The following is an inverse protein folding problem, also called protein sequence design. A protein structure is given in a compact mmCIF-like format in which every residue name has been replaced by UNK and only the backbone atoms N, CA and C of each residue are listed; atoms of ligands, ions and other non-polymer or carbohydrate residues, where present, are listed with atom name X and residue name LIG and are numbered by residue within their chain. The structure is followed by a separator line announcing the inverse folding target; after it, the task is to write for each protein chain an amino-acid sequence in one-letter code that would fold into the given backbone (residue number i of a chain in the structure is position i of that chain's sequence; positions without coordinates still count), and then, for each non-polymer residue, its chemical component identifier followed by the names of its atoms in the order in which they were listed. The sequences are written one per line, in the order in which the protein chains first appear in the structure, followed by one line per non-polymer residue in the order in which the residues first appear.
data_IF_082119149007
#
_entry.id   IF_082119149007
#
_cell.length_a   1.000
_cell.length_b   1.000
_cell.length_c   1.000
_cell.angle_alpha   90.00
_cell.angle_beta   90.00
_cell.angle_gamma   90.00
#
_symmetry.space_group_name_H-M   'P 1'
#
loop_
_entity.id
_entity.type
_entity.pdbx_description
1 polymer ?
#
# COMPACT_ATOMS: atom_id res chain seq x y z
N UNK A 1 -9.51 -23.84 -16.80
CA UNK A 1 -8.89 -22.02 -16.57
C UNK A 1 -8.04 -22.27 -15.22
N UNK A 2 -7.08 -21.70 -15.50
CA UNK A 2 -6.07 -21.61 -13.96
C UNK A 2 -6.54 -20.43 -13.19
N UNK A 3 -6.21 -21.12 -11.94
CA UNK A 3 -6.58 -19.90 -11.09
C UNK A 3 -5.82 -19.26 -10.67
N UNK A 4 -5.43 -18.09 -10.71
CA UNK A 4 -4.31 -16.98 -10.86
C UNK A 4 -3.84 -17.29 -8.67
N UNK A 5 -2.62 -17.60 -8.56
CA UNK A 5 -2.72 -17.58 -7.31
C UNK A 5 -1.93 -16.13 -6.35
N UNK A 6 -2.65 -15.88 -5.52
CA UNK A 6 -2.30 -14.13 -5.22
C UNK A 6 -1.14 -14.70 -4.22
N UNK A 7 -0.62 -13.37 -4.17
CA UNK A 7 0.87 -13.63 -3.41
C UNK A 7 0.85 -11.89 -2.26
N UNK A 8 1.23 -11.65 -1.60
CA UNK A 8 1.72 -10.26 -0.62
C UNK A 8 2.92 -9.75 -1.29
N UNK A 9 2.70 -8.51 -1.95
CA UNK A 9 3.64 -7.55 -2.28
C UNK A 9 4.01 -6.61 -1.86
N UNK A 10 5.09 -6.27 -1.52
CA UNK A 10 5.81 -4.92 -1.06
C UNK A 10 5.50 -3.67 -1.98
N UNK A 11 4.72 -2.83 -1.80
CA UNK A 11 4.78 -1.43 -3.05
C UNK A 11 5.07 -0.67 -1.83
N UNK A 12 5.99 0.22 -2.91
CA UNK A 12 6.42 1.62 -2.52
C UNK A 12 5.32 2.61 -3.24
N UNK A 13 5.02 3.78 -2.12
CA UNK A 13 3.87 4.99 -2.99
C UNK A 13 4.89 5.96 -2.73
N UNK A 14 4.42 7.40 -3.58
CA UNK A 14 5.48 8.73 -3.54
C UNK A 14 4.93 9.09 -2.50
N UNK A 15 5.58 9.91 -2.10
CA UNK A 15 5.52 10.85 -0.93
C UNK A 15 4.37 11.09 -0.27
N UNK A 16 3.88 10.65 0.74
CA UNK A 16 2.80 11.23 1.17
C UNK A 16 1.25 10.70 0.80
N UNK A 17 1.90 9.91 0.16
CA UNK A 17 0.32 9.23 -0.41
C UNK A 17 -0.46 7.91 -0.41
N UNK A 18 0.37 7.67 1.24
CA UNK A 18 -0.19 6.12 1.51
C UNK A 18 -1.23 6.06 1.83
N UNK A 19 -2.31 7.46 2.42
CA UNK A 19 -3.72 7.02 2.38
C UNK A 19 -4.49 7.10 0.89
N UNK A 20 -3.81 7.49 0.28
CA UNK A 20 -4.51 7.84 -1.19
C UNK A 20 -4.84 6.31 -1.93
N UNK A 21 -3.23 5.80 -2.02
CA UNK A 21 -2.98 4.40 -2.37
C UNK A 21 -3.93 3.08 -1.53
N UNK A 22 -4.20 4.00 -0.11
CA UNK A 22 -4.83 2.85 0.57
C UNK A 22 -6.51 2.78 -0.12
N UNK A 23 -6.90 4.31 -0.22
CA UNK A 23 -8.41 4.37 -0.61
C UNK A 23 -8.85 3.81 -1.94
N UNK A 24 -7.59 3.94 -2.88
CA UNK A 24 -7.78 3.06 -4.16
C UNK A 24 -8.09 1.93 -4.30
N UNK A 25 -7.54 1.43 -3.43
CA UNK A 25 -7.05 -0.22 -3.29
C UNK A 25 -8.37 -0.88 -2.47
N UNK A 26 -9.16 0.49 -1.76
CA UNK A 26 -10.31 0.08 -1.38
C UNK A 26 -11.46 0.08 -2.38
N UNK A 27 -11.71 1.09 -2.69
CA UNK A 27 -12.32 0.74 -4.06
C UNK A 27 -12.19 -0.16 -5.35
N UNK A 28 -11.00 -1.09 -5.69
CA UNK A 28 -11.02 -1.78 -6.17
C UNK A 28 -11.39 -2.99 -5.98
N UNK A 29 -11.55 -2.97 -4.44
CA UNK A 29 -11.75 -4.45 -4.06
C UNK A 29 -10.56 -5.30 -3.80
N UNK A 30 -9.26 -4.79 -3.65
CA UNK A 30 -7.94 -5.80 -3.02
C UNK A 30 -7.72 -5.21 -1.61
N UNK A 31 -7.17 -6.46 -1.13
CA UNK A 31 -6.60 -6.52 0.02
C UNK A 31 -5.55 -5.85 0.46
N UNK A 32 -5.16 -5.09 1.40
CA UNK A 32 -4.18 -4.27 1.66
C UNK A 32 -3.76 -4.45 3.28
N UNK A 33 -2.41 -4.30 3.08
CA UNK A 33 -2.21 -3.64 4.90
C UNK A 33 -1.64 -2.68 4.94
N UNK A 34 -1.72 -1.77 5.92
CA UNK A 34 -1.31 -0.69 5.64
C UNK A 34 -0.92 -0.02 7.23
N UNK A 35 -0.01 -0.71 7.95
CA UNK A 35 0.40 -0.49 9.32
C UNK A 35 0.62 1.10 9.54
N UNK A 36 -0.57 1.33 10.69
CA UNK A 36 -0.59 3.03 10.78
C UNK A 36 -0.55 3.27 12.81
N UNK A 37 0.01 4.07 13.10
CA UNK A 37 -0.39 4.86 14.48
C UNK A 37 -0.60 5.90 14.65
N UNK A 38 -0.82 5.87 15.77
CA UNK A 38 -1.36 7.67 16.04
C UNK A 38 -0.20 8.23 16.81
N UNK A 39 0.04 9.65 16.46
CA UNK A 39 1.59 10.30 17.03
C UNK A 39 0.10 11.40 17.57
N UNK A 40 0.53 12.53 18.39
CA UNK A 40 0.78 13.16 18.79
C UNK A 40 1.44 14.79 18.12
N UNK A 41 0.30 15.27 17.34
CA UNK A 41 0.98 17.02 16.82
C UNK A 41 0.68 18.15 17.41
N UNK A 42 1.68 18.83 17.53
CA UNK A 42 1.46 19.95 18.28
C UNK A 42 1.10 20.85 17.31
N UNK A 43 0.20 21.86 17.33
CA UNK A 43 -0.26 22.60 16.34
C UNK A 43 -0.04 24.29 17.71
N UNK A 44 -0.27 24.92 16.70
CA UNK A 44 -0.12 26.12 16.79
C UNK A 44 -0.65 26.87 18.38
N UNK A 45 -1.92 26.02 18.58
CA UNK A 45 -2.65 26.52 19.78
C UNK A 45 -3.77 25.30 20.22
N UNK A 46 -3.52 24.04 19.87
CA UNK A 46 -3.53 22.85 20.57
C UNK A 46 -3.00 21.73 19.91
N UNK A 47 -3.31 19.96 20.58
CA UNK A 47 -2.42 19.08 19.92
C UNK A 47 -3.39 18.12 19.04
N UNK A 48 -3.26 17.62 18.53
CA UNK A 48 -3.86 16.87 18.05
C UNK A 48 -3.55 15.68 17.31
N UNK A 49 -4.23 14.10 17.70
CA UNK A 49 -4.19 12.84 17.55
C UNK A 49 -3.57 13.09 16.04
N UNK A 50 -3.13 12.46 15.42
CA UNK A 50 -3.20 11.83 13.87
C UNK A 50 -2.61 10.85 13.73
N UNK A 51 -3.09 10.15 12.25
CA UNK A 51 -3.08 8.94 11.92
C UNK A 51 -1.62 8.82 11.29
N UNK A 52 -0.43 8.12 11.27
CA UNK A 52 0.51 8.19 10.50
C UNK A 52 1.10 6.39 10.05
N UNK A 53 1.68 6.39 8.90
CA UNK A 53 2.31 4.95 8.48
C UNK A 53 3.39 4.61 9.87
N UNK A 54 3.35 3.59 9.49
CA UNK A 54 4.34 3.35 10.90
C UNK A 54 6.00 2.84 9.77
N UNK A 55 5.60 2.58 8.48
CA UNK A 55 7.15 2.44 8.11
C UNK A 55 6.51 3.25 6.62
N UNK A 56 7.13 4.68 6.03
CA UNK A 56 7.02 5.87 5.07
C UNK A 56 6.91 4.81 3.87
N UNK A 57 5.77 5.36 2.62
CA UNK A 57 5.73 4.75 1.21
C UNK A 57 5.76 3.95 1.33
N UNK A 58 5.24 2.93 1.78
CA UNK A 58 5.19 1.69 1.64
C UNK A 58 3.68 1.21 2.49
N UNK A 59 3.49 0.16 1.26
CA UNK A 59 2.04 -0.26 1.80
C UNK A 59 2.03 -1.67 1.19
N UNK A 60 1.57 -2.88 1.68
CA UNK A 60 1.42 -4.11 1.19
C UNK A 60 -0.09 -4.59 0.79
N UNK A 61 0.67 -5.04 -0.35
CA UNK A 61 -0.90 -5.27 -1.08
C UNK A 61 -0.61 -7.38 -1.62
N UNK A 62 -2.29 -7.77 -1.36
CA UNK A 62 -2.32 -9.31 -1.87
C UNK A 62 -3.08 -9.35 -2.61
N UNK A 63 -2.52 -9.90 -4.09
CA UNK A 63 -3.49 -9.62 -4.96
C UNK A 63 -2.46 -10.41 -6.05
N UNK A 64 -3.19 -10.95 -7.30
CA UNK A 64 -2.65 -11.91 -8.66
C UNK A 64 -1.52 -11.24 -9.35
N UNK A 65 -0.22 -11.57 -9.88
CA UNK A 65 0.34 -10.86 -10.33
C UNK A 65 0.08 -10.27 -11.20
N UNK A 66 -1.01 -10.23 -12.46
CA UNK A 66 -1.68 -9.80 -12.61
C UNK A 66 -2.28 -8.34 -12.82
N UNK A 67 -3.28 -8.75 -11.69
CA UNK A 67 -3.79 -7.79 -10.87
C UNK A 67 -2.64 -6.40 -10.32
N UNK A 68 -1.88 -6.74 -10.14
CA UNK A 68 -0.78 -6.13 -9.09
C UNK A 68 -0.32 -5.21 -10.14
N UNK A 69 0.25 -5.67 -11.50
CA UNK A 69 0.73 -5.09 -12.63
C UNK A 69 -0.59 -4.00 -13.46
N UNK A 70 -1.60 -4.88 -13.25
CA UNK A 70 -2.50 -3.44 -13.72
C UNK A 70 -3.31 -2.41 -13.22
N UNK A 71 -3.05 -2.54 -11.77
CA UNK A 71 -3.44 -0.93 -10.82
C UNK A 71 -2.86 -0.08 -10.60
N UNK A 72 -1.03 -0.34 -11.42
CA UNK A 72 0.19 0.55 -11.38
C UNK A 72 -0.33 1.01 -12.78
N UNK A 73 -0.37 0.45 -13.93
CA UNK A 73 -0.74 0.90 -15.60
C UNK A 73 -2.49 1.34 -15.41
N UNK A 74 -3.19 0.16 -15.13
CA UNK A 74 -4.44 1.07 -15.77
C UNK A 74 -5.44 1.81 -14.67
N UNK A 75 -5.08 1.19 -14.04
CA UNK A 75 -5.72 2.31 -12.75
C UNK A 75 -5.02 3.34 -11.75
N UNK A 76 -4.04 3.47 -12.55
CA UNK A 76 -3.38 4.71 -12.10
C UNK A 76 -3.20 4.88 -10.54
N UNK A 77 -3.23 3.90 -9.77
CA UNK A 77 -2.84 3.85 -8.31
C UNK A 77 -1.55 4.60 -8.52
N UNK A 78 -1.21 5.39 -7.43
CA UNK A 78 0.46 5.79 -7.54
C UNK A 78 1.24 5.44 -6.70
N UNK A 79 1.20 4.06 -7.04
CA UNK A 79 2.56 2.82 -6.97
C UNK A 79 3.75 2.84 -7.76
N UNK A 80 4.87 2.86 -7.84
CA UNK A 80 5.88 3.09 -8.73
C UNK A 80 6.85 1.70 -8.67
N UNK A 81 6.33 1.34 -7.44
CA UNK A 81 7.45 -0.36 -7.07
C UNK A 81 6.89 -1.39 -6.58
N UNK A 82 6.70 -2.49 -7.04
CA UNK A 82 6.09 -3.65 -6.42
C UNK A 82 6.54 -4.87 -6.35
N UNK A 83 7.07 -5.39 -5.28
CA UNK A 83 8.04 -6.78 -5.15
C UNK A 83 7.52 -7.82 -4.24
N UNK A 84 6.97 -8.77 -5.09
CA UNK A 84 6.68 -10.03 -4.43
C UNK A 84 7.23 -10.69 -2.87
N UNK A 85 6.65 -11.13 -1.60
CA UNK A 85 7.70 -10.74 -0.57
C UNK A 85 8.23 -12.43 -0.61
N UNK A 86 7.76 -12.85 -1.66
CA UNK A 86 8.28 -14.23 -1.58
C UNK A 86 9.39 -14.20 -2.18
N UNK A 87 10.08 -13.49 -2.86
CA UNK A 87 11.04 -13.47 -4.11
C UNK A 87 12.33 -13.01 -2.85
N UNK A 88 11.40 -12.03 -1.98
CA UNK A 88 12.38 -11.72 -0.56
C UNK A 88 13.06 -13.01 -0.01
N UNK A 89 12.11 -13.80 0.36
CA UNK A 89 12.16 -14.94 1.60
C UNK A 89 13.34 -15.70 1.01
N UNK A 90 13.49 -16.26 -0.83
CA UNK A 90 14.35 -16.95 -1.30
C UNK A 90 15.72 -16.46 -1.73
N UNK A 91 15.85 -15.74 -1.51
CA UNK A 91 16.94 -15.09 -1.65
C UNK A 91 18.35 -15.41 -0.73
#
# INVERSE_FOLDING_TARGET
MSEQQEYWFAARTKKDQEFSVRNALEKLGIEYFLPTQFVIRQLKYRRRRVEVPVIKNLIFVRTTKDRAWSITKDDHVPLYYMKDLLSLIHI
#
